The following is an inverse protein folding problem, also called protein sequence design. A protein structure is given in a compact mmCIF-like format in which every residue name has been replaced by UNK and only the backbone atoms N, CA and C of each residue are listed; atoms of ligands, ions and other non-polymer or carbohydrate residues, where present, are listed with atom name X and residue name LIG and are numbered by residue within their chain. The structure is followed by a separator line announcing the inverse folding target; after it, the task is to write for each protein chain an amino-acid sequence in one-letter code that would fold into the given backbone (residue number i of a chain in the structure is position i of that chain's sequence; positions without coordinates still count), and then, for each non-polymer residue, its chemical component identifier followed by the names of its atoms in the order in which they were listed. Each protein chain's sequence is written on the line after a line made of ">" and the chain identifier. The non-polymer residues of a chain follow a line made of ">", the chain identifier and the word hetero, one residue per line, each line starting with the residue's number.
data_IF_397210309845
#
_entry.id   IF_397210309845
#
_cell.length_a   1.000
_cell.length_b   1.000
_cell.length_c   1.000
_cell.angle_alpha   90.00
_cell.angle_beta   90.00
_cell.angle_gamma   90.00
#
_symmetry.space_group_name_H-M   'P 1'
#
loop_
_entity.id
_entity.type
_entity.pdbx_description
1 polymer ?
#
# COMPACT_ATOMS: atom_id res chain seq x y z
N UNK A 1 6.91 4.61 5.22
CA UNK A 1 6.57 6.06 4.82
C UNK A 1 5.68 6.22 5.65
N UNK A 2 4.66 5.75 6.11
CA UNK A 2 3.53 6.14 7.19
C UNK A 2 3.99 6.82 8.34
N UNK A 3 5.12 6.26 8.49
CA UNK A 3 5.96 7.40 9.69
C UNK A 3 6.88 8.50 9.55
N UNK A 4 7.18 8.60 7.61
CA UNK A 4 7.75 10.03 7.70
C UNK A 4 6.68 11.05 7.55
N UNK A 5 5.73 10.66 6.64
CA UNK A 5 4.91 11.01 6.67
C UNK A 5 4.14 11.59 7.65
N UNK A 6 4.03 11.27 8.96
CA UNK A 6 3.35 11.69 9.91
C UNK A 6 4.02 12.50 11.07
N UNK A 7 5.68 12.42 10.85
CA UNK A 7 6.82 13.13 11.41
C UNK A 7 7.03 14.42 10.82
N UNK A 8 6.47 14.38 9.28
CA UNK A 8 6.27 15.45 8.93
C UNK A 8 5.15 16.74 8.92
N UNK A 9 3.79 16.15 8.87
CA UNK A 9 2.41 16.65 8.68
C UNK A 9 1.71 16.59 10.00
N UNK A 10 2.31 15.45 11.00
CA UNK A 10 1.82 15.29 12.10
C UNK A 10 2.75 15.42 13.77
N UNK A 11 3.74 15.92 13.88
CA UNK A 11 4.71 14.91 14.61
C UNK A 11 4.78 14.83 16.02
N UNK A 12 3.44 15.50 16.53
CA UNK A 12 2.69 15.31 17.63
C UNK A 12 1.65 14.42 17.89
N UNK A 13 1.43 12.97 16.64
CA UNK A 13 0.75 12.36 16.64
C UNK A 13 0.82 11.18 17.67
N UNK A 14 -0.98 10.54 18.32
CA UNK A 14 -0.86 9.75 19.16
C UNK A 14 -1.35 8.56 18.50
N UNK A 15 -0.42 7.58 17.77
CA UNK A 15 -1.11 6.41 16.87
C UNK A 15 -1.22 5.09 17.73
N UNK A 16 -2.56 4.95 17.38
CA UNK A 16 -2.65 3.54 17.76
C UNK A 16 -2.73 2.79 16.43
N UNK A 17 -2.26 1.62 16.41
CA UNK A 17 -2.53 0.40 15.55
C UNK A 17 -2.79 -0.55 15.39
N UNK A 18 -3.86 -1.18 14.62
CA UNK A 18 -4.47 -2.58 14.41
C UNK A 18 -3.66 -3.01 13.59
N UNK A 19 -3.16 -4.56 14.07
CA UNK A 19 -2.63 -5.38 13.24
C UNK A 19 -2.70 -6.78 12.85
N UNK A 20 -2.79 -7.62 11.69
CA UNK A 20 -2.96 -9.17 12.18
C UNK A 20 -1.52 -9.43 12.48
N UNK A 21 -2.14 -10.71 13.14
CA UNK A 21 -1.20 -11.38 13.98
C UNK A 21 -0.19 -12.18 13.09
N UNK A 22 0.30 -12.22 12.41
CA UNK A 22 1.08 -12.93 11.47
C UNK A 22 2.42 -12.27 11.25
N UNK A 23 3.08 -12.86 10.18
CA UNK A 23 4.60 -12.02 9.92
C UNK A 23 4.37 -10.53 8.73
N UNK A 24 3.20 -10.46 8.46
CA UNK A 24 3.36 -9.02 7.30
C UNK A 24 2.43 -7.77 8.61
N UNK A 25 1.53 -8.75 9.77
CA UNK A 25 1.73 -7.16 10.78
C UNK A 25 2.37 -6.84 11.61
N UNK A 26 3.29 -8.14 11.91
CA UNK A 26 4.45 -8.09 12.99
C UNK A 26 5.31 -7.00 11.65
N UNK A 27 5.65 -7.19 10.69
CA UNK A 27 6.53 -6.62 9.75
C UNK A 27 6.23 -5.23 9.68
N UNK A 28 4.82 -4.54 9.44
CA UNK A 28 4.21 -2.89 9.25
C UNK A 28 4.45 -2.57 10.47
N UNK A 29 4.42 -3.27 11.84
CA UNK A 29 4.39 -2.57 12.94
C UNK A 29 6.14 -2.18 13.44
N UNK A 30 6.70 -3.34 13.62
CA UNK A 30 8.33 -3.03 13.16
C UNK A 30 8.59 -1.78 12.31
N UNK A 31 8.26 -1.95 11.48
CA UNK A 31 8.84 -0.86 10.22
C UNK A 31 8.31 0.42 10.66
N UNK A 32 7.14 0.75 10.85
CA UNK A 32 6.43 1.49 11.85
C UNK A 32 7.29 2.41 12.66
N UNK A 33 7.74 1.45 13.53
CA UNK A 33 8.37 1.76 14.62
C UNK A 33 9.95 2.37 14.10
N UNK A 34 10.68 1.49 13.86
CA UNK A 34 11.94 1.23 12.76
C UNK A 34 11.73 3.26 12.25
N UNK A 35 10.89 3.36 11.21
CA UNK A 35 10.20 4.55 11.11
C UNK A 35 10.25 6.12 11.53
N UNK A 36 9.91 5.56 12.77
CA UNK A 36 9.84 6.76 13.79
C UNK A 36 10.91 7.22 14.60
N UNK A 37 11.73 6.11 14.57
CA UNK A 37 13.25 6.46 15.24
C UNK A 37 12.74 6.96 16.59
N UNK A 38 13.25 7.63 16.78
CA UNK A 38 13.50 8.09 18.82
C UNK A 38 12.11 8.91 18.76
N UNK A 39 10.84 8.79 17.81
CA UNK A 39 9.87 9.28 18.26
C UNK A 39 8.68 7.89 18.09
N UNK A 40 9.15 6.58 18.66
CA UNK A 40 8.64 5.78 18.22
C UNK A 40 7.76 5.61 19.97
N UNK A 41 7.22 6.44 20.78
CA UNK A 41 6.61 6.85 21.99
C UNK A 41 5.22 7.98 21.42
N UNK A 42 5.39 8.28 19.99
CA UNK A 42 4.03 8.30 19.44
C UNK A 42 2.78 7.21 19.29
N UNK A 43 3.58 6.35 19.12
CA UNK A 43 2.84 4.82 19.06
C UNK A 43 2.24 4.53 20.81
N UNK A 44 1.17 4.85 20.73
CA UNK A 44 0.35 4.50 22.47
C UNK A 44 -0.57 3.43 22.44
N UNK A 45 -1.10 2.84 21.54
CA UNK A 45 -1.56 1.78 21.30
C UNK A 45 -1.19 0.55 20.00
N UNK A 46 -1.36 -0.64 20.44
CA UNK A 46 -1.33 -1.62 19.53
C UNK A 46 -1.67 -2.87 19.89
N UNK A 47 -2.68 -3.41 18.66
CA UNK A 47 -3.90 -4.36 19.44
C UNK A 47 -3.44 -5.46 17.96
N UNK A 48 -3.31 -6.38 18.29
CA UNK A 48 -3.17 -7.41 17.06
C UNK A 48 -4.49 -8.55 17.18
N UNK A 49 -5.01 -8.71 15.82
CA UNK A 49 -6.18 -9.70 15.71
C UNK A 49 -5.49 -11.08 14.85
N UNK A 50 -6.58 -12.02 15.36
CA UNK A 50 -6.68 -13.13 14.12
C UNK A 50 -7.31 -13.44 13.38
N UNK A 51 -6.86 -13.77 12.00
CA UNK A 51 -7.86 -13.71 10.88
C UNK A 51 -9.29 -15.16 11.31
N UNK A 52 -9.37 -15.21 12.26
CA UNK A 52 -10.22 -16.53 12.35
C UNK A 52 -11.13 -15.75 13.42
N UNK A 53 -10.87 -14.70 14.12
CA UNK A 53 -11.54 -13.68 14.38
C UNK A 53 -13.12 -13.25 14.12
N UNK A 54 -14.25 -13.37 14.39
CA UNK A 54 -15.83 -13.61 13.94
C UNK A 54 -15.48 -11.34 13.60
N UNK A 55 -15.10 -10.76 14.55
CA UNK A 55 -15.14 -10.00 14.52
C UNK A 55 -13.92 -8.67 15.38
N UNK A 56 -13.53 -7.55 14.86
CA UNK A 56 -12.67 -6.85 15.70
C UNK A 56 -13.12 -5.86 16.65
N UNK A 57 -13.92 -5.47 16.88
CA UNK A 57 -14.67 -4.58 17.31
C UNK A 57 -14.14 -3.98 19.03
N UNK A 58 -13.85 -5.02 19.53
CA UNK A 58 -13.00 -4.98 21.54
C UNK A 58 -12.14 -4.12 20.81
N UNK A 59 -10.72 -4.59 19.55
CA UNK A 59 -9.68 -4.44 19.60
C UNK A 59 -9.66 -2.05 18.93
N UNK A 60 -11.27 -2.23 18.29
CA UNK A 60 -10.89 -0.61 17.65
C UNK A 60 -11.57 0.03 19.11
N UNK A 61 -12.03 -0.45 19.74
CA UNK A 61 -12.66 0.66 21.18
C UNK A 61 -11.68 0.52 22.23
N UNK A 62 -10.87 -0.29 22.70
CA UNK A 62 -9.53 -0.14 23.04
C UNK A 62 -8.61 0.60 22.51
N UNK A 63 -8.70 0.77 21.08
CA UNK A 63 -7.71 1.30 20.71
C UNK A 63 -8.13 3.29 20.19
N UNK A 64 -9.38 3.16 20.24
CA UNK A 64 -9.97 4.53 21.03
C UNK A 64 -9.89 5.24 22.11
N UNK A 65 -9.98 3.95 23.18
CA UNK A 65 -9.82 4.37 24.53
C UNK A 65 -9.04 4.84 25.43
N UNK A 66 -7.32 4.46 24.31
CA UNK A 66 -5.98 5.42 24.28
C UNK A 66 -5.82 6.72 24.14
N UNK A 67 -6.53 6.99 23.52
CA UNK A 67 -6.60 8.60 23.47
C UNK A 67 -5.95 9.08 22.34
N UNK A 68 -5.76 7.70 20.96
CA UNK A 68 -5.38 8.00 19.87
C UNK A 68 -5.99 9.00 19.05
N UNK A 69 -4.70 9.81 18.38
CA UNK A 69 -5.86 10.97 17.13
C UNK A 69 -5.24 10.63 15.91
N UNK A 70 -4.54 8.96 15.81
CA UNK A 70 -3.94 8.79 14.31
C UNK A 70 -4.43 6.88 14.77
N UNK A 71 -5.02 6.39 13.56
CA UNK A 71 -5.19 5.00 13.55
C UNK A 71 -4.76 4.76 12.62
N UNK A 72 -3.64 3.35 12.25
CA UNK A 72 -3.05 2.79 11.22
C UNK A 72 -3.42 1.29 11.35
N UNK A 73 -4.29 0.89 9.91
CA UNK A 73 -5.12 -0.28 9.88
C UNK A 73 -3.92 -0.82 8.95
N UNK A 74 -3.53 -2.16 9.52
CA UNK A 74 -2.65 -3.00 8.83
C UNK A 74 -3.86 -4.74 8.90
N UNK A 75 -4.43 -4.51 7.89
CA UNK A 75 -5.60 -5.26 7.95
C UNK A 75 -6.26 -6.07 7.10
N UNK A 76 -6.23 -7.29 6.79
CA UNK A 76 -7.17 -7.70 5.08
C UNK A 76 -8.25 -7.13 5.22
N UNK A 77 -8.68 -7.39 3.96
CA UNK A 77 -9.92 -6.91 3.56
C UNK A 77 -11.07 -6.87 4.41
N UNK A 78 -11.72 -8.31 4.45
CA UNK A 78 -12.53 -8.18 5.70
C UNK A 78 -13.01 -7.27 7.06
N UNK A 79 -11.21 -7.60 7.87
CA UNK A 79 -11.42 -6.83 8.55
C UNK A 79 -11.11 -5.24 8.40
N UNK A 80 -10.44 -5.35 7.29
CA UNK A 80 -10.32 -3.53 6.98
C UNK A 80 -11.98 -3.22 7.16
N UNK A 81 -13.11 -3.97 6.18
CA UNK A 81 -14.32 -3.47 6.32
C UNK A 81 -14.93 -3.28 7.69
N UNK A 82 -14.65 -4.11 8.52
CA UNK A 82 -15.60 -3.96 10.03
C UNK A 82 -14.65 -2.66 10.56
N UNK A 83 -13.29 -2.53 10.86
CA UNK A 83 -12.54 -1.35 11.10
C UNK A 83 -13.17 -0.26 10.99
N UNK A 84 -13.56 0.20 9.67
CA UNK A 84 -13.83 1.62 8.79
C UNK A 84 -14.95 1.69 9.41
N UNK A 85 -15.84 0.39 9.50
CA UNK A 85 -17.68 1.02 9.87
C UNK A 85 -17.71 1.24 11.37
N UNK A 86 -16.51 0.24 12.58
CA UNK A 86 -16.80 0.51 13.74
C UNK A 86 -16.32 2.10 13.82
N UNK A 87 -14.89 2.29 13.08
CA UNK A 87 -14.56 3.88 13.15
C UNK A 87 -15.70 5.09 13.16
N UNK A 88 -16.55 4.61 12.43
CA UNK A 88 -17.23 5.10 11.86
C UNK A 88 -18.81 5.44 12.38
N UNK A 89 -19.01 4.25 13.03
CA UNK A 89 -20.36 3.80 13.92
C UNK A 89 -19.48 4.60 15.50
N UNK A 90 -18.43 4.49 16.17
CA UNK A 90 -18.16 4.84 17.30
C UNK A 90 -17.99 6.63 17.27
N UNK A 91 -18.48 7.05 16.13
CA UNK A 91 -17.43 8.43 15.65
C UNK A 91 -16.73 9.18 15.99
N UNK A 92 -15.59 7.99 16.28
CA UNK A 92 -14.23 8.02 16.28
C UNK A 92 -13.48 9.17 14.95
N UNK A 93 -12.84 9.95 15.08
CA UNK A 93 -12.20 10.95 13.80
C UNK A 93 -10.73 10.96 13.97
N UNK A 94 -10.28 9.87 14.08
CA UNK A 94 -8.37 10.13 13.78
C UNK A 94 -7.99 10.33 12.54
N UNK A 95 -7.17 10.63 12.07
CA UNK A 95 -6.22 10.71 11.05
C UNK A 95 -6.06 9.20 10.56
N UNK A 96 -6.89 8.62 9.74
CA UNK A 96 -6.76 7.01 9.45
C UNK A 96 -5.95 6.74 8.45
N UNK A 97 -5.13 5.80 8.60
CA UNK A 97 -4.29 5.42 7.35
C UNK A 97 -4.66 3.46 7.29
N UNK A 98 -4.79 3.53 5.98
CA UNK A 98 -5.47 1.97 5.81
C UNK A 98 -4.02 1.64 4.83
N UNK A 99 -3.71 0.79 5.70
CA UNK A 99 -2.83 -0.56 5.12
C UNK A 99 -3.03 -0.51 3.44
N UNK A 100 -1.73 -0.19 2.39
CA UNK A 100 -2.35 -0.89 1.26
C UNK A 100 -2.83 -1.94 0.71
N UNK A 101 -2.79 -3.22 1.58
CA UNK A 101 -2.86 -4.37 1.12
C UNK A 101 -4.64 -4.65 1.24
N UNK A 102 -5.44 -3.43 1.65
CA UNK A 102 -6.29 -3.27 1.99
C UNK A 102 -6.78 -2.08 1.32
N UNK A 103 -6.96 -1.18 0.52
CA UNK A 103 -7.39 -0.21 0.25
C UNK A 103 -7.83 -0.42 -0.88
N UNK A 104 -8.56 -1.61 -2.05
CA UNK A 104 -9.69 -1.76 -2.86
C UNK A 104 -10.57 -1.09 -2.34
N UNK A 105 -11.05 -0.25 -3.48
CA UNK A 105 -12.15 0.35 -3.58
C UNK A 105 -13.45 -0.65 -3.27
N UNK A 106 -13.58 -1.30 -4.41
CA UNK A 106 -14.51 -2.73 -4.59
C UNK A 106 -14.32 -3.95 -3.56
N UNK A 107 -13.62 -4.38 -3.07
CA UNK A 107 -13.28 -5.41 -1.86
C UNK A 107 -13.42 -4.94 -0.40
N UNK A 108 -12.89 -3.20 -0.19
CA UNK A 108 -12.82 -2.87 0.92
C UNK A 108 -13.84 -1.68 1.30
N UNK A 109 -13.40 -0.42 0.44
CA UNK A 109 -13.91 0.91 0.98
C UNK A 109 -15.73 0.81 0.58
N UNK A 110 -16.07 0.42 -1.17
CA UNK A 110 -17.49 0.28 -1.13
C UNK A 110 -18.32 -0.99 -0.12
N UNK A 111 -17.87 -1.95 -0.08
CA UNK A 111 -18.44 -2.47 0.90
C UNK A 111 -18.82 -2.11 2.75
N UNK A 112 -17.82 -1.00 3.11
CA UNK A 112 -17.66 -0.49 4.12
C UNK A 112 -18.45 1.04 3.86
N UNK A 113 -19.02 0.97 3.34
CA UNK A 113 -19.40 2.58 2.56
C UNK A 113 -18.63 3.87 2.61
N UNK A 114 -19.13 4.15 1.24
CA UNK A 114 -17.94 5.05 0.93
C UNK A 114 -17.99 6.54 1.74
N UNK A 115 -19.33 6.79 2.51
CA UNK A 115 -19.91 7.99 3.37
C UNK A 115 -18.27 7.76 4.21
N UNK A 116 -18.42 6.55 5.10
CA UNK A 116 -17.28 6.19 6.10
C UNK A 116 -15.64 5.86 5.76
N UNK A 117 -15.46 6.25 4.68
CA UNK A 117 -14.42 6.02 4.02
C UNK A 117 -13.84 7.45 4.04
N UNK A 118 -14.37 8.13 3.87
CA UNK A 118 -14.31 9.64 3.12
C UNK A 118 -13.09 10.47 3.88
N UNK A 119 -12.27 10.86 3.18
CA UNK A 119 -10.57 11.33 4.05
C UNK A 119 -9.57 10.16 4.52
N UNK A 120 -9.89 8.95 4.14
CA UNK A 120 -8.74 7.54 4.42
C UNK A 120 -8.05 7.69 3.80
N UNK A 121 -6.75 8.13 4.45
CA UNK A 121 -5.36 7.87 3.39
C UNK A 121 -5.08 6.27 3.37
N UNK A 122 -4.27 6.27 2.28
CA UNK A 122 -2.97 5.24 1.89
C UNK A 122 -2.05 5.82 1.31
N UNK A 123 -0.84 4.57 1.00
CA UNK A 123 0.17 5.12 -0.19
C UNK A 123 0.32 3.90 -0.82
N UNK A 124 0.44 4.28 -2.38
CA UNK A 124 1.12 3.12 -3.29
C UNK A 124 1.94 3.97 -4.23
N UNK A 125 2.38 3.01 -5.17
CA UNK A 125 3.12 2.87 -6.39
C UNK A 125 3.07 2.98 -7.44
N UNK A 126 1.50 2.60 -7.95
CA UNK A 126 1.02 2.32 -9.01
C UNK A 126 -0.13 3.11 -9.44
N UNK A 127 -0.11 3.04 -10.97
CA UNK A 127 -1.22 4.37 -10.82
C UNK A 127 -2.54 3.33 -11.51
N UNK A 128 -3.74 3.93 -11.04
CA UNK A 128 -5.34 3.43 -10.21
C UNK A 128 -5.51 3.28 -11.70
N UNK A 129 -6.18 2.31 -12.99
CA UNK A 129 -6.56 1.82 -13.93
C UNK A 129 -7.73 2.40 -13.81
N UNK A 130 -8.43 2.70 -12.75
CA UNK A 130 -9.79 3.40 -13.45
C UNK A 130 -9.70 4.79 -13.00
N UNK A 131 -9.10 5.69 -12.71
CA UNK A 131 -8.60 6.42 -12.78
C UNK A 131 -8.64 7.81 -14.41
N UNK A 132 -9.26 8.26 -14.77
CA UNK A 132 -9.43 8.80 -16.00
C UNK A 132 -7.62 10.10 -16.36
N UNK A 133 -7.32 10.71 -15.39
CA UNK A 133 -5.88 11.09 -15.22
C UNK A 133 -4.82 9.87 -15.94
N UNK A 134 -4.96 8.72 -16.37
CA UNK A 134 -3.95 8.38 -16.60
C UNK A 134 -4.46 7.48 -18.20
N UNK A 135 -5.90 8.06 -18.94
CA UNK A 135 -6.89 7.14 -19.66
C UNK A 135 -5.29 7.62 -20.99
N UNK A 136 -4.92 8.86 -20.91
CA UNK A 136 -3.79 9.27 -21.77
C UNK A 136 -2.08 9.28 -21.43
N UNK A 137 -2.21 8.26 -20.56
CA UNK A 137 -1.00 8.11 -20.58
C UNK A 137 -0.33 6.66 -21.50
N UNK A 138 0.51 7.02 -22.26
CA UNK A 138 1.45 5.97 -22.77
C UNK A 138 1.25 4.36 -21.98
N UNK A 139 2.06 4.00 -21.36
CA UNK A 139 1.93 3.07 -20.42
C UNK A 139 0.67 2.82 -20.09
N UNK A 140 0.04 3.57 -19.46
CA UNK A 140 -1.42 2.53 -19.14
C UNK A 140 -2.09 2.36 -20.51
N UNK A 141 -2.13 3.09 -21.86
CA UNK A 141 -2.47 2.63 -22.96
C UNK A 141 -2.04 1.54 -23.44
N UNK A 142 -0.65 0.97 -22.97
CA UNK A 142 0.05 -0.40 -23.53
C UNK A 142 -1.03 -1.36 -22.31
N UNK A 143 -0.96 -1.22 -21.07
CA UNK A 143 -1.74 -1.73 -20.09
C UNK A 143 -3.09 -2.54 -20.84
N UNK A 144 -3.81 -1.12 -21.09
CA UNK A 144 -5.41 -1.56 -21.56
C UNK A 144 -5.56 -2.51 -23.07
N UNK A 145 -4.77 -2.02 -23.58
CA UNK A 145 -4.29 -2.47 -25.08
C UNK A 145 -4.30 -4.57 -24.70
N UNK A 146 -3.39 -4.80 -23.66
CA UNK A 146 -2.88 -5.84 -23.51
C UNK A 146 -4.04 -6.70 -22.24
N UNK A 147 -4.77 -5.82 -21.68
CA UNK A 147 -6.00 -6.13 -21.27
C UNK A 147 -6.96 -6.89 -22.07
N UNK A 148 -7.28 -5.80 -23.16
CA UNK A 148 -8.23 -6.49 -24.30
C UNK A 148 -7.56 -7.38 -25.03
N UNK A 149 -6.56 -7.79 -25.63
CA UNK A 149 -6.25 -9.13 -25.73
C UNK A 149 -6.19 -10.07 -25.28
N UNK A 150 -5.44 -10.01 -24.19
CA UNK A 150 -5.20 -11.56 -23.46
C UNK A 150 -5.87 -11.66 -22.13
N UNK A 151 -6.36 -10.54 -21.86
CA UNK A 151 -7.61 -10.83 -20.48
C UNK A 151 -8.93 -9.91 -20.68
N UNK A 152 -9.70 -9.94 -21.24
CA UNK A 152 -11.08 -9.32 -21.55
C UNK A 152 -11.59 -9.47 -20.42
N UNK A 153 -11.68 -10.33 -20.01
CA UNK A 153 -12.52 -10.79 -18.41
C UNK A 153 -12.53 -9.77 -17.15
N UNK A 154 -10.96 -9.55 -17.33
CA UNK A 154 -10.17 -8.57 -16.33
C UNK A 154 -10.52 -7.28 -15.80
N UNK A 155 -11.25 -6.36 -15.06
CA UNK A 155 -10.97 -5.22 -14.93
C UNK A 155 -10.22 -4.28 -15.06
N UNK A 156 -9.95 -3.36 -15.46
CA UNK A 156 -8.62 -2.62 -15.41
C UNK A 156 -8.69 -1.70 -13.97
N UNK A 157 -9.40 -1.78 -13.51
CA UNK A 157 -9.49 -1.38 -12.12
C UNK A 157 -9.21 -2.50 -10.62
N UNK A 158 -8.95 -3.64 -10.78
CA UNK A 158 -8.64 -4.87 -10.36
C UNK A 158 -6.74 -3.92 -9.95
N UNK A 159 -6.67 -3.56 -8.69
CA UNK A 159 -5.37 -3.63 -8.56
C UNK A 159 -4.59 -4.68 -8.28
N UNK A 160 -4.88 -6.48 -8.27
CA UNK A 160 -4.09 -7.23 -8.60
C UNK A 160 -3.89 -7.39 -9.81
N UNK A 161 -4.70 -7.21 -11.24
CA UNK A 161 -4.09 -7.12 -12.03
C UNK A 161 -2.95 -6.20 -12.62
N UNK A 162 -3.12 -4.51 -12.31
CA UNK A 162 -2.17 -3.54 -12.08
C UNK A 162 -0.69 -4.62 -11.66
N UNK A 163 -0.75 -4.82 -10.84
CA UNK A 163 0.08 -5.42 -10.11
C UNK A 163 1.05 -6.33 -10.91
N UNK A 164 -0.25 -7.63 -11.23
CA UNK A 164 0.20 -8.66 -12.37
C UNK A 164 0.97 -8.23 -13.17
N UNK A 165 0.58 -7.66 -13.99
CA UNK A 165 1.10 -6.81 -15.32
C UNK A 165 2.43 -6.16 -15.15
N UNK A 166 2.42 -5.33 -14.28
CA UNK A 166 4.17 -4.47 -13.43
C UNK A 166 4.97 -5.38 -13.11
N UNK A 167 4.55 -6.63 -12.44
CA UNK A 167 5.90 -7.60 -12.30
C UNK A 167 6.45 -8.30 -13.58
N UNK A 168 5.23 -8.71 -14.15
CA UNK A 168 5.16 -9.69 -15.21
C UNK A 168 6.58 -8.59 -16.08
N UNK A 169 6.20 -7.55 -15.85
CA UNK A 169 7.06 -6.42 -17.24
C UNK A 169 8.36 -6.35 -16.17
N UNK A 170 8.79 -6.22 -14.77
CA UNK A 170 10.39 -6.52 -14.03
C UNK A 170 10.67 -7.92 -14.28
N UNK A 171 9.84 -9.03 -14.72
CA UNK A 171 10.28 -10.01 -14.92
C UNK A 171 10.82 -10.37 -16.64
N UNK A 172 10.49 -9.75 -16.98
CA UNK A 172 10.46 -9.48 -18.80
C UNK A 172 12.10 -8.68 -18.82
N UNK A 173 11.97 -8.01 -18.01
CA UNK A 173 13.61 -7.01 -18.19
C UNK A 173 14.19 -8.02 -17.53
N UNK A 174 14.26 -8.64 -16.07
CA UNK A 174 15.18 -10.03 -15.90
C UNK A 174 15.81 -10.90 -16.86
N UNK A 175 14.69 -11.23 -17.36
CA UNK A 175 15.20 -12.27 -18.56
C UNK A 175 15.74 -11.58 -19.74
N UNK A 176 15.63 -10.41 -20.26
CA UNK A 176 15.94 -9.62 -21.34
C UNK A 176 17.38 -8.88 -20.44
N UNK A 177 17.99 -8.92 -19.70
CA UNK A 177 19.16 -9.18 -19.11
C UNK A 177 19.97 -10.44 -19.20
N UNK A 178 19.07 -11.38 -18.68
CA UNK A 178 19.61 -12.89 -18.75
C UNK A 178 20.14 -12.95 -19.64
N UNK A 179 19.58 -12.87 -21.17
CA UNK A 179 19.97 -12.92 -22.38
C UNK A 179 19.95 -14.35 -22.77
N UNK A 180 20.80 -15.29 -23.68
CA UNK A 180 20.67 -16.62 -23.81
C UNK A 180 20.64 -17.84 -22.33
N UNK A 181 21.38 -17.01 -21.39
CA UNK A 181 22.06 -18.09 -20.22
C UNK A 181 20.46 -17.48 -19.42
N UNK A 182 19.90 -18.50 -19.02
CA UNK A 182 18.45 -18.59 -18.38
C UNK A 182 18.73 -19.77 -17.05
N UNK A 183 19.85 -19.47 -17.10
CA UNK A 183 20.30 -20.53 -15.90
C UNK A 183 19.83 -19.15 -14.13
N UNK A 184 19.29 -20.79 -13.01
CA UNK A 184 18.48 -19.98 -11.92
C UNK A 184 19.77 -19.08 -11.41
N UNK A 185 20.54 -19.32 -11.32
CA UNK A 185 22.33 -18.35 -10.94
C UNK A 185 21.91 -16.93 -11.52
N UNK A 186 21.82 -17.25 -12.79
CA UNK A 186 22.10 -15.77 -13.89
C UNK A 186 20.70 -14.99 -13.24
N UNK A 187 19.86 -15.77 -13.61
CA UNK A 187 18.28 -14.82 -13.35
C UNK A 187 17.99 -14.45 -12.78
N UNK A 188 18.45 -14.79 -11.02
CA UNK A 188 18.89 -14.50 -9.92
C UNK A 188 19.51 -13.26 -9.71
N UNK A 189 20.48 -13.81 -10.43
CA UNK A 189 21.82 -12.55 -10.47
C UNK A 189 21.04 -11.16 -11.07
N UNK A 190 20.50 -11.12 -12.27
CA UNK A 190 19.59 -10.17 -13.08
C UNK A 190 18.53 -9.43 -12.50
N UNK A 191 18.02 -10.52 -11.40
CA UNK A 191 17.11 -9.77 -10.93
C UNK A 191 17.30 -9.08 -9.03
N UNK A 192 18.84 -9.45 -9.04
CA UNK A 192 19.33 -8.54 -7.93
C UNK A 192 20.37 -7.29 -8.76
N UNK A 193 19.62 -6.79 -9.20
CA UNK A 193 20.31 -5.82 -10.58
C UNK A 193 19.66 -5.10 -11.24
N UNK A 194 18.91 -4.55 -10.89
CA UNK A 194 17.67 -4.13 -11.89
C UNK A 194 17.98 -2.64 -11.20
N UNK A 195 17.88 -1.65 -11.58
CA UNK A 195 18.13 0.09 -11.98
C UNK A 195 17.48 0.76 -12.66
N UNK A 196 17.16 1.10 -12.05
CA UNK A 196 15.85 2.68 -12.64
C UNK A 196 14.51 1.83 -13.63
N UNK A 197 14.35 0.55 -13.34
CA UNK A 197 13.46 0.16 -14.28
C UNK A 197 11.86 0.71 -13.63
N UNK A 198 11.51 0.86 -14.91
CA UNK A 198 9.97 1.49 -14.27
C UNK A 198 8.90 0.87 -15.08
N UNK A 199 8.39 0.38 -15.06
CA UNK A 199 7.12 -0.25 -15.73
C UNK A 199 5.88 0.21 -16.02
N UNK A 200 5.27 0.28 -16.90
CA UNK A 200 4.72 0.80 -17.23
C UNK A 200 3.11 1.71 -16.38
N UNK A 201 2.71 0.71 -15.44
CA UNK A 201 1.98 0.92 -14.50
C UNK A 201 2.70 1.73 -13.15
N UNK A 202 3.42 2.09 -12.66
CA UNK A 202 3.70 2.99 -11.31
C UNK A 202 3.98 4.58 -11.31
N UNK A 203 4.04 4.93 -10.80
CA UNK A 203 3.30 6.53 -10.75
C UNK A 203 5.09 7.16 -11.01
N UNK A 204 4.77 8.19 -11.81
CA UNK A 204 5.71 9.34 -12.73
C UNK A 204 6.97 9.50 -10.71
N UNK A 205 7.80 9.18 -11.00
CA UNK A 205 9.08 9.05 -10.12
C UNK A 205 9.86 7.91 -9.46
N UNK A 206 8.66 6.62 -9.51
CA UNK A 206 8.79 5.37 -8.75
C UNK A 206 9.62 4.71 -9.81
N UNK A 207 10.49 4.13 -8.63
CA UNK A 207 11.61 3.14 -10.15
C UNK A 207 11.83 1.77 -9.04
N UNK A 208 12.07 0.78 -9.89
CA UNK A 208 12.15 -0.48 -9.48
C UNK A 208 14.03 -0.12 -9.23
N UNK A 209 14.61 -0.61 -8.20
CA UNK A 209 16.01 -0.77 -7.58
C UNK A 209 16.25 -2.14 -7.08
N UNK A 210 16.92 -2.91 -7.12
CA UNK A 210 17.66 -4.09 -6.49
C UNK A 210 19.23 -4.43 -6.36
N UNK A 211 19.93 -5.03 -5.17
CA UNK A 211 20.76 -5.14 -5.74
C UNK A 211 21.33 -6.62 -4.69
N UNK A 212 22.39 -6.86 -4.40
CA UNK A 212 22.80 -7.90 -4.04
C UNK A 212 22.52 -8.57 -2.60
N UNK A 213 21.95 -7.40 -1.92
CA UNK A 213 21.79 -7.04 -0.74
C UNK A 213 20.64 -5.95 -0.36
N UNK A 214 19.87 -6.23 -1.23
CA UNK A 214 18.61 -5.35 -1.43
C UNK A 214 17.67 -6.00 -2.18
N UNK A 215 16.80 -6.74 -1.83
CA UNK A 215 15.82 -7.39 -3.00
C UNK A 215 14.36 -6.54 -2.69
N UNK A 216 14.32 -5.43 -1.78
CA UNK A 216 12.97 -4.38 -1.96
C UNK A 216 13.03 -3.31 -3.51
N UNK A 217 12.11 -4.24 -4.38
CA UNK A 217 12.10 -3.21 -5.88
C UNK A 217 11.54 -2.14 -5.85
N UNK A 218 10.66 -1.86 -4.92
CA UNK A 218 9.38 -0.98 -4.85
C UNK A 218 9.79 -0.21 -3.31
N UNK A 219 10.37 1.14 -3.15
CA UNK A 219 10.62 1.55 -2.12
C UNK A 219 10.41 3.03 -2.00
N UNK A 220 9.45 3.47 -3.05
CA UNK A 220 8.80 4.29 -3.21
C UNK A 220 7.37 4.84 -3.39
N UNK A 221 6.68 5.67 -2.18
CA UNK A 221 5.37 5.60 -2.33
C UNK A 221 4.83 6.85 -2.86
N UNK A 222 3.41 7.15 -2.74
CA UNK A 222 2.63 8.49 -3.04
C UNK A 222 1.71 8.55 -2.17
N UNK A 223 1.69 9.05 -1.07
CA UNK A 223 0.48 9.21 -0.31
C UNK A 223 -1.04 9.15 -0.95
N UNK A 224 -2.34 8.99 -0.94
CA UNK A 224 -3.35 8.95 -1.64
C UNK A 224 -4.57 9.09 -0.41
N UNK A 225 -5.41 10.16 -0.80
CA UNK A 225 -6.77 9.89 0.04
C UNK A 225 -7.98 9.57 -0.78
N UNK A 226 -8.88 8.76 -0.06
CA UNK A 226 -10.08 8.58 -0.43
C UNK A 226 -11.22 9.71 -1.04
N UNK A 227 -11.45 10.19 -1.49
CA UNK A 227 -12.26 11.12 -1.85
C UNK A 227 -13.97 10.86 -2.76
N UNK A 228 -15.01 11.12 -2.58
CA UNK A 228 -16.19 10.51 -3.76
C UNK A 228 -15.55 9.47 -3.75
N UNK A 229 -15.59 8.40 -4.58
CA UNK A 229 -15.56 7.31 -4.87
C UNK A 229 -14.10 6.63 -5.77
N UNK A 230 -12.92 7.44 -5.32
CA UNK A 230 -11.67 7.51 -6.08
C UNK A 230 -10.69 7.68 -4.91
N UNK A 231 -9.51 7.12 -5.04
CA UNK A 231 -8.45 7.36 -4.44
C UNK A 231 -7.90 8.97 -5.06
N UNK A 232 -7.34 9.66 -4.60
CA UNK A 232 -6.57 11.12 -5.23
C UNK A 232 -5.00 11.01 -4.57
N UNK A 233 -3.97 11.06 -5.31
CA UNK A 233 -3.16 11.23 -4.49
C UNK A 233 -2.51 12.70 -4.66
N UNK A 234 -2.08 12.63 -3.92
CA UNK A 234 -1.38 14.17 -3.21
C UNK A 234 -0.14 13.92 -2.71
N UNK A 235 0.59 15.63 -2.05
CA UNK A 235 1.86 15.88 -1.88
C UNK A 235 3.45 14.69 -2.89
N UNK A 236 4.31 14.80 -2.64
CA UNK A 236 5.35 13.94 -3.15
C UNK A 236 5.45 12.46 -3.29
N UNK A 237 6.19 12.17 -3.73
CA UNK A 237 6.52 10.42 -3.61
C UNK A 237 7.86 10.64 -2.64
N UNK A 238 7.48 9.53 -1.73
CA UNK A 238 8.65 9.58 -0.54
C UNK A 238 8.95 8.14 -0.95
N UNK A 239 10.25 8.80 -0.45
CA UNK A 239 11.23 7.20 -0.71
C UNK A 239 11.35 6.12 0.86
N UNK A 240 11.03 5.31 1.11
CA UNK A 240 10.90 3.84 2.03
C UNK A 240 12.63 3.53 2.55
N UNK A 241 13.20 3.88 1.59
CA UNK A 241 14.96 3.93 2.18
C UNK A 241 15.20 4.52 3.30
N UNK A 242 15.93 3.42 3.83
CA UNK A 242 16.66 3.51 5.69
C UNK A 242 17.92 4.15 5.02
N UNK A 243 18.34 5.23 5.30
CA UNK A 243 19.58 5.24 5.10
C UNK A 243 20.49 4.15 5.71
N UNK A 244 21.97 3.23 4.52
CA UNK A 244 22.11 2.19 4.56
C UNK A 244 23.80 2.86 5.03
#
# INVERSE_FOLDING_TARGET
>A
IYARYLLAEKPGAKIAVLYQNDDLGRDVLKGLKDGLGDKATMLVAAESYEVTEPTIDSHIINLKASGADTFISVTTPKSAVQAIRKVAEMGWKPLFIQGYASASIASVLKPAGFENAQGILSAYYAKDGADPQWDRDPGMQRFYAFLAKFAPDKSRSDISVVYGYGAAQAMVQVLTQAGDDLTRANVMRQAASLKNFVPDTVLPGVKLNTSADDFYPIEQLQMMRFEGERWVTFGPVISGEIGR
#
